data_IF_635084213446
#
_entry.id   IF_635084213446
#
_cell.length_a   1.000
_cell.length_b   1.000
_cell.length_c   1.000
_cell.angle_alpha   90.00
_cell.angle_beta   90.00
_cell.angle_gamma   90.00
#
_symmetry.space_group_name_H-M   'P 1'
#
loop_
_entity.id
_entity.type
_entity.pdbx_description
1 polymer ?
#
# COMPACT_ATOMS: atom_id res chain seq x y z
N UNK A 1 56.51 -18.56 -23.13
CA UNK A 1 55.05 -19.68 -22.75
C UNK A 1 54.21 -18.59 -23.31
N UNK A 2 53.63 -18.96 -24.58
CA UNK A 2 52.63 -18.71 -25.24
C UNK A 2 51.36 -19.11 -24.10
N UNK A 3 50.03 -18.05 -23.79
CA UNK A 3 48.72 -18.65 -23.81
C UNK A 3 47.64 -17.40 -24.45
N UNK A 4 47.65 -17.33 -25.69
CA UNK A 4 45.69 -17.53 -26.00
C UNK A 4 44.72 -17.45 -25.47
N UNK A 5 43.78 -17.22 -25.32
CA UNK A 5 42.74 -17.77 -25.53
C UNK A 5 41.49 -16.57 -25.68
N UNK A 6 40.76 -16.73 -26.57
CA UNK A 6 39.39 -16.44 -27.10
C UNK A 6 38.45 -17.07 -25.94
N UNK A 7 37.23 -16.75 -25.98
CA UNK A 7 35.75 -16.57 -26.77
C UNK A 7 34.43 -16.35 -26.23
N UNK A 8 33.28 -15.36 -26.78
CA UNK A 8 32.42 -15.45 -26.86
C UNK A 8 31.85 -15.60 -25.84
N UNK A 9 30.15 -14.45 -25.58
CA UNK A 9 29.26 -14.75 -26.07
C UNK A 9 28.47 -14.77 -25.89
N UNK A 10 27.13 -14.36 -24.89
CA UNK A 10 26.07 -15.06 -24.72
C UNK A 10 25.09 -13.65 -24.95
N UNK A 11 24.62 -13.19 -25.96
CA UNK A 11 23.38 -12.36 -26.41
C UNK A 11 21.93 -13.56 -25.34
N UNK A 12 21.01 -12.77 -24.65
CA UNK A 12 20.13 -13.49 -24.03
C UNK A 12 18.72 -12.06 -24.87
N UNK A 13 18.01 -12.78 -25.30
CA UNK A 13 16.60 -11.94 -25.62
C UNK A 13 15.93 -13.10 -25.29
N UNK A 14 14.89 -11.99 -24.16
CA UNK A 14 14.01 -12.94 -24.01
C UNK A 14 12.49 -11.89 -23.24
N UNK A 15 11.94 -10.95 -23.65
CA UNK A 15 11.07 -10.21 -23.05
C UNK A 15 9.85 -10.86 -23.11
N UNK A 16 8.65 -11.03 -22.07
CA UNK A 16 7.72 -9.97 -22.14
C UNK A 16 6.86 -10.89 -20.74
N UNK A 17 6.46 -10.17 -19.74
CA UNK A 17 5.04 -10.22 -19.18
C UNK A 17 5.25 -9.11 -17.80
N UNK A 18 4.12 -8.14 -18.30
CA UNK A 18 3.75 -6.91 -17.22
C UNK A 18 3.56 -7.26 -16.03
N UNK A 19 4.26 -6.71 -14.98
CA UNK A 19 3.90 -6.22 -13.61
C UNK A 19 4.88 -5.70 -12.67
N UNK A 20 4.70 -4.70 -13.14
CA UNK A 20 5.94 -3.57 -12.48
C UNK A 20 5.94 -3.28 -11.18
N UNK A 21 6.52 -4.00 -10.55
CA UNK A 21 7.16 -3.68 -9.18
C UNK A 21 7.87 -2.75 -9.14
N UNK A 22 8.03 -1.73 -9.28
CA UNK A 22 8.99 -0.34 -8.69
C UNK A 22 10.40 -0.97 -8.14
N UNK A 23 11.53 -1.65 -8.11
CA UNK A 23 12.39 -1.47 -6.92
C UNK A 23 12.84 -0.41 -7.56
N UNK A 24 13.44 -0.01 -6.47
CA UNK A 24 14.25 1.34 -5.90
C UNK A 24 15.71 0.59 -6.61
N UNK A 25 15.50 1.28 -8.19
CA UNK A 25 17.23 0.97 -8.69
C UNK A 25 18.06 1.83 -7.86
N UNK A 26 18.91 1.18 -7.59
CA UNK A 26 20.09 1.07 -6.95
C UNK A 26 20.82 2.92 -7.41
N UNK A 27 21.17 3.85 -7.36
CA UNK A 27 21.99 4.54 -8.00
C UNK A 27 22.96 4.16 -8.32
N UNK A 28 23.22 3.87 -10.13
CA UNK A 28 24.67 3.24 -10.00
C UNK A 28 25.59 4.84 -9.91
N UNK A 29 26.54 4.01 -9.00
CA UNK A 29 27.55 4.77 -8.27
C UNK A 29 28.22 5.17 -9.88
N UNK A 30 28.37 6.81 -9.94
CA UNK A 30 28.62 7.82 -10.80
C UNK A 30 30.23 7.67 -11.16
N UNK A 31 30.32 6.68 -12.08
CA UNK A 31 32.46 6.94 -12.47
C UNK A 31 32.61 8.39 -12.86
N UNK A 32 33.85 8.75 -11.45
CA UNK A 32 34.21 10.09 -12.46
C UNK A 32 35.15 9.98 -13.69
N UNK A 33 35.12 10.35 -14.60
CA UNK A 33 36.06 10.09 -16.01
C UNK A 33 37.26 11.55 -15.37
N UNK A 34 38.17 10.84 -15.41
CA UNK A 34 39.19 12.09 -15.29
C UNK A 34 40.46 11.99 -16.34
N UNK A 35 39.82 12.63 -17.29
CA UNK A 35 41.25 12.96 -18.59
C UNK A 35 42.05 14.35 -18.28
N UNK A 36 43.36 14.25 -19.27
CA UNK A 36 44.20 15.10 -19.58
C UNK A 36 43.80 15.71 -20.67
N UNK A 37 43.68 17.03 -20.72
CA UNK A 37 43.68 18.01 -22.17
C UNK A 37 44.88 18.93 -22.37
N UNK A 38 45.94 19.08 -23.39
CA UNK A 38 46.58 19.49 -23.82
C UNK A 38 46.22 21.23 -24.18
N UNK A 39 47.14 22.26 -22.96
CA UNK A 39 46.25 23.47 -23.48
C UNK A 39 46.44 24.18 -24.88
N UNK A 40 47.74 24.17 -25.21
CA UNK A 40 48.15 24.42 -26.47
C UNK A 40 46.70 23.83 -28.14
N UNK A 41 46.41 22.07 -27.95
CA UNK A 41 46.07 21.79 -28.97
C UNK A 41 44.83 21.03 -28.85
N UNK A 42 44.53 20.87 -27.57
CA UNK A 42 42.67 20.35 -26.94
C UNK A 42 43.27 18.76 -27.28
N UNK A 43 44.19 18.17 -27.65
CA UNK A 43 44.43 16.75 -27.29
C UNK A 43 43.78 16.31 -26.01
N UNK A 44 43.40 14.95 -25.99
CA UNK A 44 42.98 14.09 -24.66
C UNK A 44 43.65 12.55 -24.68
N UNK A 45 43.64 13.07 -23.46
CA UNK A 45 44.39 11.25 -22.76
C UNK A 45 43.96 11.19 -22.22
N UNK A 46 43.65 9.89 -21.39
CA UNK A 46 43.26 9.21 -19.88
C UNK A 46 44.54 8.89 -19.48
N UNK A 47 45.30 9.58 -18.13
CA UNK A 47 46.18 8.87 -17.46
C UNK A 47 45.67 9.23 -16.12
N UNK A 48 46.84 8.78 -15.11
CA UNK A 48 47.01 9.25 -13.29
C UNK A 48 47.38 10.32 -13.13
N UNK A 49 48.29 10.67 -13.89
CA UNK A 49 49.10 12.30 -13.58
C UNK A 49 49.36 12.78 -15.23
N UNK A 50 48.63 13.99 -15.05
CA UNK A 50 49.01 15.22 -16.48
C UNK A 50 50.44 15.57 -16.60
N UNK A 51 51.12 15.36 -17.98
CA UNK A 51 52.51 15.91 -18.29
C UNK A 51 52.37 17.73 -18.37
N UNK A 52 53.16 18.12 -17.90
CA UNK A 52 53.68 19.58 -17.87
C UNK A 52 53.21 20.12 -19.71
N UNK A 53 52.23 21.33 -19.27
CA UNK A 53 51.31 21.56 -20.42
C UNK A 53 50.56 21.21 -20.44
N UNK A 54 49.43 20.23 -20.06
CA UNK A 54 48.55 19.40 -19.40
C UNK A 54 47.30 20.14 -18.87
N UNK A 55 46.16 19.96 -18.80
CA UNK A 55 45.33 20.83 -17.79
C UNK A 55 44.08 19.28 -17.75
N UNK A 56 44.35 18.91 -16.05
CA UNK A 56 43.25 17.64 -15.74
C UNK A 56 41.72 17.99 -15.89
N UNK A 57 40.96 17.31 -16.78
CA UNK A 57 39.87 17.57 -16.37
C UNK A 57 38.27 16.64 -16.30
N UNK A 58 37.93 16.56 -14.98
CA UNK A 58 36.94 15.66 -15.18
C UNK A 58 35.40 16.20 -14.87
N UNK A 59 34.44 15.06 -15.06
CA UNK A 59 33.30 15.01 -14.99
C UNK A 59 32.89 13.92 -14.91
N UNK A 60 31.47 13.52 -14.27
CA UNK A 60 30.71 12.30 -14.09
C UNK A 60 30.07 11.73 -15.19
N UNK A 61 30.30 10.33 -15.31
CA UNK A 61 29.93 9.92 -16.22
C UNK A 61 28.27 9.39 -16.65
N UNK A 62 27.64 10.09 -15.74
CA UNK A 62 26.30 9.78 -15.36
C UNK A 62 26.01 11.38 -14.29
N UNK A 63 24.89 11.86 -15.51
CA UNK A 63 24.26 13.44 -14.94
C UNK A 63 23.46 12.46 -13.63
N UNK A 64 22.73 13.43 -12.76
CA UNK A 64 21.84 13.42 -12.08
C UNK A 64 20.74 12.35 -12.40
N UNK A 65 20.26 11.23 -11.78
CA UNK A 65 18.69 11.15 -12.32
C UNK A 65 17.83 12.06 -12.48
N UNK A 66 17.12 12.27 -13.90
CA UNK A 66 15.96 12.74 -13.90
C UNK A 66 15.24 13.22 -12.89
N UNK A 67 14.12 14.25 -12.81
CA UNK A 67 12.85 14.13 -11.96
C UNK A 67 12.59 12.86 -11.94
N UNK A 68 11.78 12.16 -11.12
CA UNK A 68 10.46 11.37 -11.16
C UNK A 68 9.80 11.60 -12.40
N UNK A 69 8.65 11.28 -13.43
CA UNK A 69 7.55 11.39 -13.94
C UNK A 69 6.93 11.47 -13.35
N UNK A 70 5.61 12.06 -13.94
CA UNK A 70 4.23 12.53 -13.20
C UNK A 70 3.70 11.05 -13.15
N UNK A 71 3.30 10.77 -12.38
CA UNK A 71 2.13 9.61 -11.79
C UNK A 71 1.51 9.59 -12.57
N UNK A 72 1.30 8.00 -13.34
CA UNK A 72 0.30 7.52 -14.14
C UNK A 72 -1.56 8.18 -13.74
N UNK A 73 -2.02 7.90 -14.33
CA UNK A 73 -4.04 8.11 -14.14
C UNK A 73 -3.78 6.90 -12.97
N UNK A 74 -4.49 7.25 -11.97
CA UNK A 74 -5.52 6.80 -10.99
C UNK A 74 -6.54 5.39 -11.21
N UNK A 75 -6.51 4.15 -11.52
CA UNK A 75 -7.12 3.20 -12.13
C UNK A 75 -8.09 3.29 -10.49
N UNK A 76 -9.53 3.08 -11.97
CA UNK A 76 -11.03 2.97 -10.91
C UNK A 76 -11.30 1.35 -11.28
N UNK A 77 -11.63 1.43 -10.09
CA UNK A 77 -12.71 -0.14 -10.08
C UNK A 77 -14.13 0.16 -10.41
N UNK A 78 -14.65 -0.52 -11.73
CA UNK A 78 -16.12 -0.64 -11.99
C UNK A 78 -16.60 -1.78 -11.90
N UNK A 79 -17.89 -1.82 -11.86
CA UNK A 79 -18.84 -3.08 -11.52
C UNK A 79 -19.69 -3.49 -12.97
N UNK A 80 -20.43 -4.55 -12.88
CA UNK A 80 -20.81 -4.79 -14.35
C UNK A 80 -21.35 -3.96 -14.90
N UNK A 81 -22.32 -2.83 -14.23
CA UNK A 81 -22.85 -1.90 -14.92
C UNK A 81 -22.82 -0.73 -15.10
N UNK A 82 -21.05 -0.85 -15.02
CA UNK A 82 -20.36 0.70 -15.03
C UNK A 82 -20.73 1.52 -14.17
N UNK A 83 -21.40 1.33 -12.61
CA UNK A 83 -21.04 1.73 -11.79
C UNK A 83 -19.82 1.93 -11.20
N UNK A 84 -19.03 3.02 -10.96
CA UNK A 84 -17.34 3.25 -9.82
C UNK A 84 -18.12 3.07 -8.80
N UNK A 85 -16.96 1.83 -8.21
CA UNK A 85 -16.79 1.47 -6.92
C UNK A 85 -15.81 2.59 -6.02
N UNK A 86 -14.66 3.29 -6.69
CA UNK A 86 -13.61 3.96 -6.12
C UNK A 86 -11.98 2.92 -7.18
N UNK A 87 -11.35 3.79 -6.43
CA UNK A 87 -9.75 3.95 -6.93
C UNK A 87 -9.50 2.77 -6.74
N UNK A 88 -8.47 2.07 -7.71
CA UNK A 88 -7.73 0.64 -7.64
C UNK A 88 -6.42 1.11 -6.33
N UNK A 89 -6.13 -0.02 -5.46
CA UNK A 89 -5.30 0.23 -4.58
C UNK A 89 -4.49 -0.69 -4.73
N UNK A 90 -4.60 -1.87 -5.19
CA UNK A 90 -3.94 -2.96 -5.47
C UNK A 90 -4.97 -4.53 -5.56
N UNK A 91 -4.53 -5.76 -4.85
CA UNK A 91 -5.13 -7.00 -5.01
C UNK A 91 -4.35 -7.78 -3.91
N UNK A 92 -4.74 -8.63 -3.53
CA UNK A 92 -4.33 -9.32 -1.88
C UNK A 92 -5.23 -10.52 -1.71
N UNK A 93 -4.07 -11.38 -1.88
CA UNK A 93 -4.57 -13.48 -1.59
C UNK A 93 -4.29 -13.64 -0.29
N UNK A 94 -5.31 -12.97 0.56
CA UNK A 94 -5.00 -14.16 2.12
C UNK A 94 -5.17 -15.81 1.82
N UNK A 95 -6.24 -16.04 0.71
CA UNK A 95 -6.57 -17.35 0.41
C UNK A 95 -6.25 -17.07 -1.07
N UNK A 96 -6.93 -18.49 -1.81
CA UNK A 96 -7.17 -18.82 -3.14
C UNK A 96 -8.24 -17.27 -3.44
N UNK A 97 -9.15 -16.53 -2.71
CA UNK A 97 -9.92 -16.36 -3.42
C UNK A 97 -8.95 -14.59 -3.69
N UNK A 98 -9.18 -13.72 -4.07
CA UNK A 98 -8.31 -12.18 -4.70
C UNK A 98 -9.52 -11.69 -4.03
N UNK A 99 -8.71 -10.35 -3.24
CA UNK A 99 -9.63 -9.35 -2.77
C UNK A 99 -9.06 -8.45 -3.84
N UNK A 100 -9.87 -7.35 -4.10
CA UNK A 100 -9.51 -5.96 -4.46
C UNK A 100 -9.59 -5.02 -3.92
N UNK A 101 -8.90 -4.51 -3.50
CA UNK A 101 -8.69 -3.53 -2.68
C UNK A 101 -9.59 -1.90 -3.30
N UNK A 102 -10.01 -1.34 -3.02
CA UNK A 102 -10.70 0.11 -3.32
C UNK A 102 -10.35 1.34 -2.92
N UNK A 103 -10.41 2.25 -2.91
CA UNK A 103 -10.24 3.36 -2.04
C UNK A 103 -11.59 4.36 -2.35
N UNK A 104 -12.48 4.76 -0.99
CA UNK A 104 -13.25 4.90 -1.44
C UNK A 104 -13.66 6.08 -0.03
N UNK A 105 -13.30 7.10 0.15
CA UNK A 105 -13.88 8.77 0.86
C UNK A 105 -12.58 8.44 1.77
N UNK A 106 -11.11 8.18 1.49
CA UNK A 106 -10.29 7.98 2.10
C UNK A 106 -10.03 7.22 2.57
N UNK A 107 -11.21 5.89 2.68
CA UNK A 107 -10.71 4.43 3.42
C UNK A 107 -10.13 3.85 2.08
N UNK A 108 -9.47 2.50 2.85
CA UNK A 108 -9.26 1.57 1.55
C UNK A 108 -10.52 0.24 2.27
N UNK A 109 -10.85 -0.19 1.46
CA UNK A 109 -12.19 -1.39 1.38
C UNK A 109 -11.55 -2.98 0.80
N UNK A 110 -11.79 -3.74 1.13
CA UNK A 110 -11.47 -5.00 0.34
C UNK A 110 -12.76 -5.41 -0.63
N UNK A 111 -12.97 -5.50 -1.81
CA UNK A 111 -14.29 -6.65 -2.36
C UNK A 111 -14.05 -7.74 -2.76
N UNK A 112 -14.84 -8.40 -2.79
CA UNK A 112 -14.69 -9.81 -3.44
C UNK A 112 -15.12 -9.55 -4.97
N UNK A 113 -14.64 -10.54 -6.27
CA UNK A 113 -14.92 -10.15 -7.43
C UNK A 113 -15.88 -10.27 -7.81
N UNK A 114 -16.97 -10.64 -7.10
CA UNK A 114 -18.24 -10.50 -7.34
C UNK A 114 -19.33 -8.94 -7.05
N UNK A 115 -18.25 -8.13 -6.83
CA UNK A 115 -18.69 -6.84 -6.46
C UNK A 115 -19.13 -6.64 -4.62
N UNK A 116 -19.39 -7.44 -3.67
CA UNK A 116 -19.35 -7.84 -2.41
C UNK A 116 -18.19 -7.07 -1.71
N UNK A 117 -18.58 -5.90 -0.63
CA UNK A 117 -18.14 -5.69 0.29
C UNK A 117 -17.40 -6.66 1.29
N UNK A 118 -16.26 -6.49 1.65
CA UNK A 118 -15.88 -7.90 2.69
C UNK A 118 -16.14 -7.41 3.89
N UNK A 119 -16.58 -7.79 5.18
CA UNK A 119 -16.18 -7.53 6.51
C UNK A 119 -14.92 -7.80 7.02
N UNK A 120 -14.05 -7.28 7.93
CA UNK A 120 -13.01 -7.26 8.26
C UNK A 120 -12.71 -8.19 9.44
N UNK A 121 -13.92 -9.29 9.39
CA UNK A 121 -14.00 -10.38 10.58
C UNK A 121 -14.23 -9.87 11.76
N UNK A 122 -14.34 -9.12 12.56
CA UNK A 122 -14.53 -8.47 13.66
C UNK A 122 -15.92 -6.96 13.53
N UNK A 123 -16.61 -7.57 14.58
CA UNK A 123 -17.51 -6.44 14.59
C UNK A 123 -16.92 -5.46 15.79
N UNK A 124 -17.18 -3.93 15.58
CA UNK A 124 -16.73 -2.61 16.41
C UNK A 124 -17.26 -3.41 18.37
N UNK A 125 -16.45 -3.19 19.04
CA UNK A 125 -16.95 -2.83 20.40
C UNK A 125 -18.25 -2.06 20.78
N UNK A 126 -19.18 -1.86 21.79
CA UNK A 126 -19.81 -1.43 22.52
C UNK A 126 -19.48 -1.27 24.48
N UNK A 127 -19.64 -0.55 24.70
CA UNK A 127 -20.37 -0.30 26.35
C UNK A 127 -21.41 -0.65 26.94
N UNK A 128 -22.64 -0.89 25.76
CA UNK A 128 -23.95 -0.59 26.51
C UNK A 128 -24.21 -2.17 25.58
N UNK A 129 -25.33 -2.47 26.25
CA UNK A 129 -26.12 -3.56 25.47
C UNK A 129 -26.91 -3.85 24.57
N UNK A 130 -27.14 -2.37 23.96
CA UNK A 130 -27.93 -2.32 23.13
C UNK A 130 -27.04 -1.95 21.58
N UNK A 131 -25.81 -1.86 22.23
CA UNK A 131 -24.91 -1.25 21.36
C UNK A 131 -25.13 -0.14 20.40
N UNK A 132 -25.69 1.32 21.17
CA UNK A 132 -26.02 2.26 21.07
C UNK A 132 -24.80 3.19 21.50
N UNK A 133 -24.03 2.32 21.89
CA UNK A 133 -22.88 3.42 22.44
C UNK A 133 -21.81 3.78 21.27
N UNK A 134 -20.74 4.95 21.33
CA UNK A 134 -19.83 4.69 20.33
C UNK A 134 -19.12 3.64 20.59
N UNK A 135 -18.79 3.11 19.23
CA UNK A 135 -17.49 1.73 18.54
C UNK A 135 -16.43 2.40 19.16
N UNK A 136 -15.88 1.00 19.69
CA UNK A 136 -14.57 0.97 20.27
C UNK A 136 -13.70 -0.42 19.46
N UNK A 137 -12.84 -0.22 19.48
CA UNK A 137 -11.51 -1.41 18.94
C UNK A 137 -11.01 -1.41 20.49
N UNK A 138 -10.89 -2.66 20.87
CA UNK A 138 -10.07 -3.18 22.42
C UNK A 138 -8.39 -3.04 21.78
N UNK A 139 -7.94 -2.26 22.33
CA UNK A 139 -6.24 -2.51 21.94
C UNK A 139 -5.33 -3.29 23.19
N UNK A 140 -4.37 -3.37 22.80
CA UNK A 140 -3.18 -4.36 24.19
C UNK A 140 -2.89 -2.87 24.38
N UNK A 141 -1.86 -2.38 25.55
CA UNK A 141 -1.20 -1.21 25.98
C UNK A 141 0.38 -1.61 24.87
N UNK A 142 0.58 -2.58 24.34
CA UNK A 142 1.63 -2.46 23.34
C UNK A 142 1.13 -2.18 22.00
N UNK A 143 0.02 -2.23 21.73
CA UNK A 143 -0.48 -1.67 20.38
C UNK A 143 -1.18 -0.68 20.10
N UNK A 144 -1.09 0.42 21.28
CA UNK A 144 -1.85 1.75 21.55
C UNK A 144 -1.10 2.59 20.83
N UNK A 145 0.42 2.72 20.72
CA UNK A 145 0.86 3.46 19.74
C UNK A 145 1.15 3.30 18.43
N UNK A 146 1.22 1.90 18.02
CA UNK A 146 1.05 1.74 16.72
C UNK A 146 -0.39 2.39 16.28
N UNK A 147 -1.76 2.13 16.58
CA UNK A 147 -2.92 2.33 16.41
C UNK A 147 -2.90 3.68 16.32
N UNK A 148 -2.65 4.61 17.61
CA UNK A 148 -2.48 6.10 17.03
C UNK A 148 -1.51 6.42 15.77
N UNK A 149 -0.25 5.94 15.07
CA UNK A 149 0.35 5.77 14.33
C UNK A 149 -0.53 6.30 12.80
N UNK A 150 -1.96 5.65 12.90
CA UNK A 150 -2.39 5.08 11.66
C UNK A 150 -3.69 6.01 12.08
N UNK A 151 -4.04 6.62 12.89
CA UNK A 151 -5.12 7.39 12.70
C UNK A 151 -4.68 9.19 11.79
N UNK A 152 -6.28 9.15 11.13
CA UNK A 152 -6.63 9.88 10.11
C UNK A 152 -5.40 8.88 8.81
N UNK A 153 -5.20 7.89 8.77
CA UNK A 153 -5.00 7.03 7.71
C UNK A 153 -6.10 6.29 7.13
N UNK A 154 -6.06 5.45 5.74
CA UNK A 154 -6.68 4.63 5.23
C UNK A 154 -7.95 3.72 5.86
N UNK A 155 -6.76 3.08 6.53
CA UNK A 155 -7.40 1.80 7.84
C UNK A 155 -8.99 1.88 8.01
N UNK A 156 -9.55 0.63 7.75
CA UNK A 156 -11.03 0.82 8.28
C UNK A 156 -11.44 -0.41 8.59
N UNK A 157 -12.15 -0.47 9.57
CA UNK A 157 -12.91 -1.57 10.20
C UNK A 157 -14.44 -1.90 9.61
N UNK A 158 -14.31 -2.77 8.78
CA UNK A 158 -15.90 -2.94 8.12
C UNK A 158 -16.56 -4.32 8.53
N UNK A 159 -18.06 -3.81 9.51
CA UNK A 159 -19.12 -5.11 10.01
C UNK A 159 -20.26 -5.12 8.99
N UNK A 160 -20.40 -6.23 8.62
CA UNK A 160 -21.25 -6.65 8.04
C UNK A 160 -22.23 -7.57 8.33
N UNK A 161 -23.27 -7.77 8.72
CA UNK A 161 -23.57 -9.15 9.22
C UNK A 161 -24.37 -9.90 7.83
N UNK A 162 -23.34 -11.52 8.16
CA UNK A 162 -23.60 -11.76 6.63
C UNK A 162 -24.99 -13.40 6.61
N UNK A 163 -25.80 -13.47 7.92
CA UNK A 163 -26.95 -14.71 8.29
C UNK A 163 -28.19 -13.57 8.64
N UNK A 164 -29.21 -14.21 7.57
CA UNK A 164 -28.73 -15.94 6.28
C UNK A 164 -28.52 -15.21 4.85
N UNK A 165 -28.54 -13.71 5.05
CA UNK A 165 -27.59 -13.10 3.84
C UNK A 165 -26.99 -11.47 4.20
N UNK A 166 -25.77 -11.54 3.14
CA UNK A 166 -25.33 -10.18 3.27
C UNK A 166 -26.02 -9.18 3.81
N UNK A 167 -26.14 -8.36 4.69
CA UNK A 167 -26.83 -7.33 4.71
C UNK A 167 -26.04 -5.97 4.63
N UNK A 168 -26.28 -4.98 4.82
CA UNK A 168 -25.74 -3.18 4.54
C UNK A 168 -24.68 -3.61 5.65
N UNK A 169 -23.44 -2.87 5.20
CA UNK A 169 -22.25 -2.76 5.38
C UNK A 169 -22.20 -1.73 6.46
N UNK A 170 -21.49 -1.58 7.36
CA UNK A 170 -21.03 -0.41 8.21
C UNK A 170 -19.62 -0.30 8.31
N UNK A 171 -18.73 1.28 8.23
CA UNK A 171 -17.45 1.28 8.78
C UNK A 171 -17.05 1.93 9.42
N UNK A 172 -15.96 1.86 9.75
CA UNK A 172 -15.61 2.74 10.81
C UNK A 172 -14.01 3.13 10.84
N UNK A 173 -13.65 4.58 10.81
CA UNK A 173 -12.37 4.53 10.98
C UNK A 173 -12.05 4.68 12.47
N UNK A 174 -10.41 4.36 12.77
CA UNK A 174 -9.69 4.64 13.96
C UNK A 174 -9.61 6.52 14.38
N UNK A 175 -10.42 6.94 15.71
CA UNK A 175 -10.18 8.40 16.07
C UNK A 175 -8.95 8.33 17.39
N UNK A 176 -8.13 9.36 17.63
CA UNK A 176 -7.08 9.15 18.92
C UNK A 176 -7.98 8.99 20.18
N UNK A 177 -9.14 9.04 20.28
CA UNK A 177 -9.37 8.92 21.83
C UNK A 177 -9.46 7.27 22.44
N UNK A 178 -8.69 7.96 23.81
CA UNK A 178 -8.59 6.45 24.59
C UNK A 178 -9.21 6.34 25.41
N UNK A 179 -9.89 5.36 26.13
CA UNK A 179 -10.59 5.20 27.25
C UNK A 179 -9.71 3.65 27.96
N UNK A 180 -9.66 4.05 29.29
CA UNK A 180 -9.55 3.13 30.16
C UNK A 180 -10.93 1.89 30.30
N UNK A 181 -11.02 0.99 29.99
CA UNK A 181 -12.32 0.05 30.62
C UNK A 181 -11.87 -1.36 31.64
N UNK A 182 -12.78 -1.70 32.19
CA UNK A 182 -13.22 -2.60 32.98
C UNK A 182 -14.43 -3.19 33.55
N UNK A 183 -15.25 -3.83 32.10
CA UNK A 183 -16.50 -3.81 32.30
C UNK A 183 -16.58 -5.08 31.01
N UNK A 184 -17.55 -5.79 30.61
CA UNK A 184 -18.20 -6.67 29.90
C UNK A 184 -18.54 -5.12 28.67
N UNK A 185 -17.98 -5.84 27.41
CA UNK A 185 -17.85 -5.61 25.89
C UNK A 185 -19.35 -6.36 25.50
N UNK A 186 -19.92 -5.57 24.36
CA UNK A 186 -20.83 -6.11 23.37
C UNK A 186 -20.64 -5.82 22.25
N UNK A 187 -20.96 -6.82 21.43
CA UNK A 187 -20.88 -6.67 19.63
C UNK A 187 -22.14 -7.05 19.09
N UNK A 188 -21.61 -6.75 17.50
CA UNK A 188 -22.81 -7.41 16.44
C UNK A 188 -22.17 -8.70 16.21
N UNK A 189 -22.84 -9.61 16.21
CA UNK A 189 -23.10 -10.77 15.46
C UNK A 189 -23.26 -11.30 14.19
N UNK A 190 -23.27 -12.27 13.71
CA UNK A 190 -23.44 -12.19 12.09
C UNK A 190 -24.71 -12.30 11.96
N UNK A 191 -25.67 -11.97 12.60
CA UNK A 191 -26.99 -11.91 12.51
C UNK A 191 -27.34 -9.91 12.45
N UNK A 192 -26.24 -9.57 12.85
CA UNK A 192 -26.30 -7.82 13.10
C UNK A 192 -27.10 -8.10 14.63
N UNK A 193 -27.34 -9.00 15.54
CA UNK A 193 -27.93 -8.49 16.62
C UNK A 193 -26.43 -8.21 17.61
N UNK A 194 -26.51 -7.25 18.63
CA UNK A 194 -25.93 -7.05 19.76
C UNK A 194 -25.43 -7.94 20.76
N UNK A 195 -24.92 -8.70 20.65
CA UNK A 195 -24.40 -10.10 22.15
C UNK A 195 -23.90 -9.33 22.98
N UNK A 196 -23.42 -10.29 24.17
CA UNK A 196 -22.24 -9.94 25.40
C UNK A 196 -20.66 -10.50 24.26
N UNK A 197 -19.97 -9.90 24.62
CA UNK A 197 -18.61 -9.99 23.72
C UNK A 197 -17.43 -10.34 25.02
N UNK A 198 -17.97 -10.75 26.08
CA UNK A 198 -17.03 -10.70 27.71
C UNK A 198 -16.67 -9.63 28.23
N UNK A 199 -16.33 -10.33 29.10
CA UNK A 199 -15.05 -9.32 30.03
C UNK A 199 -13.96 -9.23 29.93
N UNK A 200 -13.76 -7.15 29.23
CA UNK A 200 -12.63 -6.19 29.15
C UNK A 200 -12.05 -5.95 30.15
N UNK A 201 -11.07 -5.86 30.22
CA UNK A 201 -9.99 -5.07 31.77
C UNK A 201 -8.96 -4.54 30.39
N UNK A 202 -8.38 -3.68 30.15
CA UNK A 202 -8.01 -2.24 29.04
C UNK A 202 -8.05 -1.42 28.77
N UNK A 203 -7.55 -1.26 27.44
CA UNK A 203 -7.73 -0.02 26.79
C UNK A 203 -8.72 0.21 25.43
N UNK A 204 -9.68 0.85 25.55
CA UNK A 204 -10.04 1.02 23.88
C UNK A 204 -10.18 2.38 23.52
N UNK A 205 -9.65 1.92 22.02
CA UNK A 205 -9.69 3.52 20.98
C UNK A 205 -11.14 3.34 20.70
N UNK A 206 -11.49 4.87 20.41
CA UNK A 206 -13.18 5.03 19.84
C UNK A 206 -12.83 4.84 18.45
N UNK A 207 -13.30 4.21 17.62
CA UNK A 207 -13.88 4.50 16.15
C UNK A 207 -15.21 5.57 15.88
N UNK A 208 -15.13 6.21 15.03
CA UNK A 208 -15.93 6.96 14.07
C UNK A 208 -16.41 6.05 12.98
N UNK A 209 -17.88 5.76 13.32
CA UNK A 209 -18.79 5.70 11.80
C UNK A 209 -18.58 6.38 10.86
N UNK A 210 -18.41 6.17 9.24
CA UNK A 210 -18.27 6.59 8.64
C UNK A 210 -18.81 6.01 7.21
N UNK A 211 -19.31 6.50 6.04
CA UNK A 211 -20.13 5.70 5.01
C UNK A 211 -19.26 4.46 4.12
N UNK A 212 -19.80 3.79 4.56
CA UNK A 212 -19.09 1.97 4.16
C UNK A 212 -19.47 2.51 2.46
N UNK A 213 -18.36 2.24 1.48
CA UNK A 213 -19.19 2.04 0.25
C UNK A 213 -20.16 1.12 -0.27
N UNK A 214 -20.90 1.40 -1.20
CA UNK A 214 -21.95 0.49 -1.27
C UNK A 214 -21.39 -0.62 -2.05
N UNK A 215 -22.10 -2.16 -2.39
CA UNK A 215 -21.51 -3.28 -3.11
C UNK A 215 -21.79 -3.24 -4.53
N UNK A 216 -20.97 -3.19 -5.00
CA UNK A 216 -21.21 -3.82 -7.11
C UNK A 216 -22.09 -5.01 -7.07
N UNK A 217 -21.87 -5.01 -8.65
CA UNK A 217 -22.79 -5.92 -9.62
C UNK A 217 -21.45 -7.12 -9.88
N UNK A 218 -21.03 -7.43 -9.66
CA UNK A 218 -20.35 -8.87 -10.57
C UNK A 218 -19.93 -9.26 -12.08
N UNK A 219 -19.09 -8.96 -12.91
CA UNK A 219 -17.47 -9.35 -12.41
C UNK A 219 -16.94 -7.86 -12.31
N UNK A 220 -16.49 -7.43 -10.86
CA UNK A 220 -15.70 -6.20 -11.45
C UNK A 220 -14.21 -5.82 -12.14
N UNK A 221 -14.06 -4.97 -12.87
CA UNK A 221 -13.40 -4.43 -13.85
C UNK A 221 -12.50 -3.31 -13.36
N UNK A 222 -10.93 -3.49 -13.56
CA UNK A 222 -10.13 -2.53 -13.53
C UNK A 222 -9.88 -1.77 -14.91
N UNK A 223 -10.33 -0.19 -14.70
CA UNK A 223 -10.15 0.53 -16.16
C UNK A 223 -9.65 1.72 -16.08
#
# INVERSE_FOLDING_TARGET
>A
MKKLNRAIGMAVVGAVALGGIATPVSPASAKTIKVCVKKKTGEMRMAKKCKKGWKKVSWNSIGPAGPAGAAGPQLKVVDKNGMVLGDFWGMTYPSLIPYIMIGFQGGTYMYLGDGRLVPSGSSPRFIDAACASKPYAPAAASDVPVYLSTVGGPGRLVYRPTVPVWQTSRSFKMTSTLRAHNAALWAFNEQGTCVAAGAYNGTLLELEEVPAPPDGVGPLTIR
#
